data_IF_938662039095
#
_entry.id   IF_938662039095
#
_cell.length_a   1.000
_cell.length_b   1.000
_cell.length_c   1.000
_cell.angle_alpha   90.00
_cell.angle_beta   90.00
_cell.angle_gamma   90.00
#
_symmetry.space_group_name_H-M   'P 1'
#
loop_
_entity.id
_entity.type
_entity.pdbx_description
1 polymer ?
#
# COMPACT_ATOMS: atom_id res chain seq x y z
N UNK A 1 6.76 9.52 5.28
CA UNK A 1 6.41 9.39 4.39
C UNK A 1 5.75 7.81 4.16
N UNK A 2 4.65 7.22 3.61
CA UNK A 2 4.31 6.19 3.46
C UNK A 2 4.17 5.97 1.81
N UNK A 3 5.70 5.35 0.71
CA UNK A 3 5.19 5.51 -0.52
C UNK A 3 4.03 4.18 -0.82
N UNK A 4 3.50 3.42 -0.44
CA UNK A 4 2.88 2.02 -0.44
C UNK A 4 1.56 2.56 -0.14
N UNK A 5 1.16 3.45 0.76
CA UNK A 5 -0.40 3.81 0.99
C UNK A 5 -0.92 4.93 0.44
N UNK A 6 -1.82 4.70 -0.34
CA UNK A 6 -3.26 5.37 -0.93
C UNK A 6 -4.19 5.52 -0.37
N UNK A 7 -5.37 5.90 -0.33
CA UNK A 7 -6.09 6.03 0.37
C UNK A 7 -7.30 6.36 -0.70
N UNK A 8 -7.13 7.44 -1.91
CA UNK A 8 -7.82 7.63 -3.14
C UNK A 8 -6.78 7.69 -4.00
N UNK A 9 -7.20 6.79 -5.41
CA UNK A 9 -6.76 6.95 -6.45
C UNK A 9 -6.92 7.58 -7.59
N UNK A 10 -7.32 8.91 -6.97
CA UNK A 10 -7.95 10.20 -8.22
C UNK A 10 -6.31 11.07 -8.54
N UNK A 11 -6.04 11.21 -9.62
CA UNK A 11 -5.01 11.40 -10.33
C UNK A 11 -5.57 13.02 -9.81
N UNK A 12 -4.35 13.53 -9.17
CA UNK A 12 -4.47 15.06 -9.31
C UNK A 12 -3.91 16.00 -10.24
N UNK A 13 -4.10 16.76 -10.65
CA UNK A 13 -3.74 17.73 -11.39
C UNK A 13 -2.55 18.76 -11.27
N UNK A 14 -1.84 19.09 -12.45
CA UNK A 14 -0.20 19.70 -12.07
C UNK A 14 -0.94 21.25 -11.94
N UNK A 15 -0.23 22.05 -11.09
CA UNK A 15 -0.11 23.87 -11.34
C UNK A 15 -0.33 23.89 -12.39
N UNK A 16 1.33 23.60 -13.35
CA UNK A 16 1.22 23.92 -14.95
C UNK A 16 0.23 23.68 -15.87
N UNK A 17 -1.03 22.82 -15.52
CA UNK A 17 -2.06 22.52 -16.27
C UNK A 17 -3.45 23.36 -16.14
N UNK A 18 -3.42 24.30 -15.31
CA UNK A 18 -4.92 24.91 -14.75
C UNK A 18 -4.82 26.24 -15.40
N UNK A 19 -5.85 26.73 -16.12
CA UNK A 19 -6.83 27.26 -16.36
C UNK A 19 -7.57 28.11 -15.94
N UNK A 20 -7.32 29.36 -14.95
CA UNK A 20 -8.23 30.28 -14.41
C UNK A 20 -8.20 30.04 -12.73
N UNK A 21 -8.26 31.47 -12.38
CA UNK A 21 -8.17 31.61 -11.38
C UNK A 21 -8.79 30.69 -9.62
N UNK A 22 -10.00 30.38 -10.04
CA UNK A 22 -10.34 29.80 -9.13
C UNK A 22 -9.50 28.33 -8.69
N UNK A 23 -9.52 28.20 -10.15
CA UNK A 23 -8.64 26.47 -10.10
C UNK A 23 -7.60 26.26 -9.31
N UNK A 24 -6.51 27.59 -9.55
CA UNK A 24 -5.43 27.66 -8.58
C UNK A 24 -5.71 28.16 -6.87
N UNK A 25 -6.95 28.51 -6.56
CA UNK A 25 -7.27 28.47 -5.42
C UNK A 25 -7.85 27.17 -4.51
N UNK A 26 -8.37 26.19 -5.43
CA UNK A 26 -8.63 24.67 -4.92
C UNK A 26 -7.52 23.83 -5.02
N UNK A 27 -6.66 23.91 -5.62
CA UNK A 27 -5.59 22.58 -6.08
C UNK A 27 -4.79 22.93 -4.89
N UNK A 28 -4.42 23.96 -4.42
CA UNK A 28 -3.63 23.37 -3.28
C UNK A 28 -4.48 22.94 -1.89
N UNK A 29 -5.37 23.10 -2.05
CA UNK A 29 -6.29 22.76 -0.72
C UNK A 29 -6.33 21.14 -0.58
N UNK A 30 -6.68 20.61 -2.17
CA UNK A 30 -5.81 19.28 -2.39
C UNK A 30 -4.73 18.84 -2.11
N UNK A 31 -3.61 19.41 -2.32
CA UNK A 31 -2.27 18.92 -2.07
C UNK A 31 -2.21 18.89 -0.47
N UNK A 32 -2.85 20.18 0.33
CA UNK A 32 -2.86 20.29 1.39
C UNK A 32 -3.36 18.67 2.00
N UNK A 33 -4.50 18.56 1.75
CA UNK A 33 -5.14 17.02 2.34
C UNK A 33 -4.61 15.61 2.28
N UNK A 34 -3.27 15.69 0.93
CA UNK A 34 -2.83 14.70 0.84
C UNK A 34 -1.52 14.69 1.93
N UNK A 35 -1.42 16.02 2.04
CA UNK A 35 0.29 15.92 2.88
C UNK A 35 -0.34 15.79 4.33
N UNK A 36 -1.48 16.33 4.70
CA UNK A 36 -2.40 16.09 6.06
C UNK A 36 -2.05 14.53 6.27
N UNK A 37 -3.05 13.67 5.10
CA UNK A 37 -2.83 12.27 5.28
C UNK A 37 -1.38 11.41 5.15
N UNK A 38 -0.42 12.35 5.05
CA UNK A 38 0.92 11.43 4.94
C UNK A 38 1.29 10.49 3.78
N UNK A 39 0.26 10.98 2.76
CA UNK A 39 0.77 10.11 1.54
C UNK A 39 1.78 10.95 0.55
N UNK A 40 2.04 10.07 -0.33
CA UNK A 40 3.27 10.78 -1.36
C UNK A 40 2.58 11.63 -2.62
N UNK A 41 2.33 12.78 -2.59
CA UNK A 41 1.76 13.43 -3.75
C UNK A 41 2.87 13.12 -4.84
N UNK A 42 3.50 12.61 -4.96
CA UNK A 42 4.84 12.14 -6.26
C UNK A 42 3.85 11.10 -7.07
N UNK A 43 3.07 9.99 -6.03
CA UNK A 43 2.24 9.46 -6.91
C UNK A 43 0.71 9.53 -7.08
N UNK A 44 0.54 10.48 -6.32
CA UNK A 44 -0.99 11.31 -7.10
C UNK A 44 -0.72 12.12 -8.46
N UNK A 45 0.47 12.46 -8.60
CA UNK A 45 0.51 13.14 -9.59
C UNK A 45 1.01 12.41 -10.93
N UNK A 46 1.15 10.69 -10.56
CA UNK A 46 1.64 9.67 -11.69
C UNK A 46 3.28 9.83 -11.60
N UNK A 47 4.06 10.52 -11.02
CA UNK A 47 5.08 10.36 -11.02
C UNK A 47 5.80 8.79 -10.95
N UNK A 48 6.77 8.30 -11.63
CA UNK A 48 6.61 7.12 -11.85
C UNK A 48 7.82 6.66 -10.28
N UNK A 49 7.31 5.89 -9.29
CA UNK A 49 8.00 5.26 -8.28
C UNK A 49 8.56 4.06 -7.90
N UNK A 50 9.40 4.34 -7.38
CA UNK A 50 10.26 2.70 -7.34
C UNK A 50 9.33 1.97 -6.44
N UNK A 51 8.57 2.52 -5.52
CA UNK A 51 7.85 1.40 -4.48
C UNK A 51 6.64 1.08 -5.76
N UNK A 52 6.03 1.83 -6.48
CA UNK A 52 5.64 1.18 -7.36
C UNK A 52 5.52 -0.06 -8.39
N UNK A 53 6.79 -0.13 -8.11
CA UNK A 53 7.30 -1.29 -8.97
C UNK A 53 7.55 -2.40 -8.32
N UNK A 54 7.73 -2.14 -6.95
CA UNK A 54 7.85 -2.63 -6.37
C UNK A 54 6.73 -3.75 -5.90
N UNK A 55 5.34 -2.88 -5.26
CA UNK A 55 4.22 -3.52 -4.99
C UNK A 55 3.69 -3.88 -6.21
N UNK A 56 3.75 -3.36 -7.88
CA UNK A 56 3.43 -4.64 -8.54
C UNK A 56 4.35 -5.84 -8.63
N UNK A 57 5.44 -5.97 -8.54
CA UNK A 57 6.33 -7.39 -8.26
C UNK A 57 5.87 -8.40 -7.09
N UNK A 58 5.18 -7.53 -6.01
CA UNK A 58 4.87 -8.34 -4.90
C UNK A 58 3.93 -8.80 -5.25
N UNK A 59 2.80 -7.66 -5.63
CA UNK A 59 1.54 -8.58 -6.12
C UNK A 59 1.55 -9.90 -7.02
N UNK A 60 2.15 -9.76 -7.82
CA UNK A 60 2.71 -10.79 -8.86
C UNK A 60 3.02 -12.23 -8.51
N UNK A 61 3.50 -12.06 -6.84
CA UNK A 61 4.15 -13.16 -6.64
C UNK A 61 3.03 -14.06 -5.72
N UNK A 62 1.84 -13.23 -5.63
CA UNK A 62 0.61 -13.99 -4.48
C UNK A 62 -0.04 -14.68 -5.72
N UNK A 63 -0.81 -15.49 -5.42
CA UNK A 63 -1.77 -16.40 -6.10
C UNK A 63 -3.24 -15.41 -6.55
N UNK A 64 -3.28 -14.54 -5.67
CA UNK A 64 -4.70 -13.93 -5.79
C UNK A 64 -4.05 -12.43 -6.05
N UNK A 65 -4.23 -11.28 -6.29
CA UNK A 65 -4.16 -9.53 -6.44
C UNK A 65 -4.42 -9.03 -5.48
N UNK A 66 -5.32 -9.30 -4.25
CA UNK A 66 -5.77 -8.92 -3.15
C UNK A 66 -6.02 -9.68 -1.77
N UNK A 67 -5.34 -9.61 -0.89
CA UNK A 67 -5.60 -10.54 -0.06
C UNK A 67 -7.08 -10.67 0.70
N UNK A 68 -7.28 -11.63 0.95
CA UNK A 68 -8.69 -11.95 1.47
C UNK A 68 -9.10 -11.64 3.03
N UNK A 69 -9.83 -11.19 3.57
CA UNK A 69 -9.98 -10.63 5.17
C UNK A 69 -11.05 -11.83 5.34
N UNK A 70 -11.08 -12.28 6.26
CA UNK A 70 -12.23 -13.42 6.62
C UNK A 70 -13.20 -13.11 7.40
N UNK A 71 -12.85 -11.67 8.29
CA UNK A 71 -14.34 -10.64 8.62
C UNK A 71 -14.72 -9.77 7.39
N UNK A 72 -15.91 -9.67 7.04
CA UNK A 72 -16.54 -8.67 6.77
C UNK A 72 -16.86 -7.15 7.92
N UNK A 73 -15.54 -6.62 8.00
CA UNK A 73 -15.65 -5.59 9.05
C UNK A 73 -16.66 -4.72 8.46
N UNK A 74 -17.64 -4.50 9.44
CA UNK A 74 -18.81 -3.66 9.32
C UNK A 74 -18.96 -2.51 9.67
N UNK A 75 -17.83 -1.87 9.64
CA UNK A 75 -17.57 -0.81 10.04
C UNK A 75 -17.01 -0.02 8.81
N UNK A 76 -17.50 1.10 8.11
CA UNK A 76 -17.59 2.18 6.55
C UNK A 76 -16.46 2.41 6.38
N UNK A 77 -15.28 2.32 6.92
CA UNK A 77 -13.87 2.64 6.57
C UNK A 77 -13.01 1.77 5.96
N UNK A 78 -13.26 0.98 4.90
CA UNK A 78 -12.26 -0.11 4.69
C UNK A 78 -11.02 0.19 3.88
N UNK A 79 -10.35 0.27 4.79
CA UNK A 79 -8.74 0.48 4.14
C UNK A 79 -8.14 -0.53 3.82
N UNK A 80 -8.03 -0.78 2.54
CA UNK A 80 -8.42 -2.10 1.56
C UNK A 80 -6.41 -2.59 1.47
N UNK A 81 -6.24 -3.81 2.06
CA UNK A 81 -5.60 -4.17 2.63
C UNK A 81 -4.98 -4.69 1.29
N UNK A 82 -3.45 -4.47 1.07
CA UNK A 82 -2.87 -4.76 -0.50
C UNK A 82 -1.78 -5.80 0.21
N UNK A 83 -0.84 -6.43 -0.45
CA UNK A 83 -0.20 -7.34 0.07
C UNK A 83 1.55 -7.10 0.56
N UNK A 84 1.99 -5.61 0.16
CA UNK A 84 2.86 -5.03 0.81
C UNK A 84 2.16 -4.67 2.01
N UNK A 85 1.57 -4.11 2.56
CA UNK A 85 0.52 -4.29 3.97
C UNK A 85 1.05 -5.46 4.88
N UNK A 86 0.58 -6.83 4.06
CA UNK A 86 0.27 -8.09 4.48
C UNK A 86 2.17 -8.40 4.40
N UNK A 87 2.66 -8.60 3.24
CA UNK A 87 4.24 -8.24 4.21
C UNK A 87 5.03 -7.80 5.07
N UNK A 88 4.99 -6.63 4.77
CA UNK A 88 5.57 -5.56 5.94
C UNK A 88 5.24 -6.17 7.23
N UNK A 89 3.95 -6.82 7.63
CA UNK A 89 3.32 -6.71 8.89
C UNK A 89 3.45 -7.64 9.10
N UNK A 90 3.50 -9.37 8.19
CA UNK A 90 3.76 -10.58 8.21
C UNK A 90 4.75 -10.85 9.59
N UNK A 91 4.12 -11.33 10.74
CA UNK A 91 4.91 -11.85 12.03
C UNK A 91 4.62 -13.38 11.86
N UNK A 92 6.06 -14.06 11.86
CA UNK A 92 5.85 -16.13 11.66
C UNK A 92 5.62 -16.64 13.44
N UNK A 93 5.97 -15.71 14.25
CA UNK A 93 5.68 -16.57 15.12
C UNK A 93 4.14 -16.04 16.17
N UNK A 94 3.44 -15.00 15.26
CA UNK A 94 1.62 -14.53 15.74
C UNK A 94 0.86 -15.21 14.93
N UNK A 95 1.34 -16.34 14.06
CA UNK A 95 0.07 -16.86 13.12
C UNK A 95 -0.43 -17.83 13.32
N UNK A 96 -1.74 -18.10 13.53
CA UNK A 96 -2.62 -19.06 13.87
C UNK A 96 -2.27 -20.08 12.74
N UNK A 97 -2.62 -21.56 13.58
CA UNK A 97 -2.19 -22.89 12.74
C UNK A 97 -3.24 -23.26 11.67
N UNK A 98 -2.29 -23.56 10.49
CA UNK A 98 -3.47 -23.63 9.33
C UNK A 98 -4.68 -24.54 9.53
N UNK A 99 -5.71 -24.59 9.01
CA UNK A 99 -7.13 -25.34 8.83
C UNK A 99 -7.32 -25.58 7.52
N UNK A 100 -6.94 -26.59 7.37
CA UNK A 100 -8.20 -27.04 5.57
C UNK A 100 -6.31 -26.24 4.61
N UNK A 101 -5.27 -26.08 4.80
CA UNK A 101 -4.23 -25.83 3.92
C UNK A 101 -4.63 -24.47 3.73
N UNK A 102 -5.21 -23.40 4.84
CA UNK A 102 -5.38 -21.63 4.86
C UNK A 102 -4.77 -21.68 6.02
N UNK A 103 -3.72 -20.49 6.24
CA UNK A 103 -3.23 -19.89 7.20
C UNK A 103 -3.75 -18.30 7.76
N UNK A 104 -4.21 -18.19 8.84
CA UNK A 104 -5.15 -17.32 9.30
C UNK A 104 -4.08 -16.20 10.00
N UNK A 105 -3.69 -14.99 9.42
CA UNK A 105 -2.90 -14.43 10.31
C UNK A 105 -3.57 -12.33 10.49
N UNK A 106 -3.26 -12.63 11.72
CA UNK A 106 -3.83 -10.80 12.25
C UNK A 106 -3.22 -9.88 11.72
N UNK A 107 -3.47 -9.15 11.04
CA UNK A 107 -3.24 -7.77 10.40
C UNK A 107 -4.12 -6.42 10.66
N UNK A 108 -3.54 -5.47 11.61
CA UNK A 108 -4.85 -4.35 11.75
C UNK A 108 -5.80 -4.91 12.71
N UNK A 109 -5.92 -5.88 13.31
CA UNK A 109 -7.45 -6.32 13.81
C UNK A 109 -8.00 -6.86 12.64
N UNK A 110 -7.77 -7.60 11.77
CA UNK A 110 -8.68 -7.87 10.77
C UNK A 110 -7.54 -9.60 10.66
N UNK A 111 -8.24 -10.44 10.67
CA UNK A 111 -7.94 -11.73 10.11
C UNK A 111 -7.92 -12.01 8.05
N UNK A 112 -6.61 -12.65 7.94
CA UNK A 112 -6.55 -12.85 7.24
C UNK A 112 -6.04 -13.70 6.07
N UNK A 113 -6.80 -14.26 5.62
CA UNK A 113 -6.47 -15.72 5.07
C UNK A 113 -5.46 -15.78 4.05
N UNK A 114 -4.80 -16.80 4.07
CA UNK A 114 -3.23 -16.86 3.29
C UNK A 114 -3.18 -18.18 2.83
N UNK A 115 -3.42 -18.28 1.69
CA UNK A 115 -3.28 -20.06 1.25
C UNK A 115 -1.65 -20.46 1.43
N UNK A 116 -1.60 -21.80 1.80
CA UNK A 116 -0.57 -22.41 1.90
C UNK A 116 0.64 -22.17 1.23
N UNK A 117 0.34 -21.99 0.04
CA UNK A 117 1.73 -21.91 -1.41
C UNK A 117 2.08 -20.37 -1.15
N UNK A 118 1.15 -19.25 -0.62
CA UNK A 118 1.55 -17.93 -0.49
C UNK A 118 2.00 -17.86 0.87
N UNK A 119 1.94 -18.48 1.73
CA UNK A 119 2.42 -18.94 3.33
C UNK A 119 3.80 -18.90 3.23
N UNK A 120 4.13 -20.21 2.67
CA UNK A 120 5.75 -20.71 2.56
C UNK A 120 6.64 -19.38 1.47
N UNK A 121 6.00 -18.89 0.48
CA UNK A 121 6.35 -17.22 0.44
C UNK A 121 6.79 -16.74 1.73
N UNK A 122 5.96 -15.86 2.03
CA UNK A 122 6.04 -15.05 2.97
C UNK A 122 7.15 -15.99 4.40
N UNK A 123 6.85 -16.98 4.44
CA UNK A 123 7.78 -17.04 5.52
C UNK A 123 9.38 -17.18 5.11
N UNK A 124 9.77 -17.04 4.02
CA UNK A 124 11.00 -17.18 3.41
C UNK A 124 11.42 -15.73 4.20
N UNK A 125 11.17 -14.92 4.37
CA UNK A 125 11.32 -13.45 4.97
C UNK A 125 12.26 -12.53 3.75
N UNK A 126 11.96 -13.03 2.41
CA UNK A 126 12.76 -12.94 0.97
C UNK A 126 11.86 -11.13 0.69
N UNK A 127 10.55 -11.50 0.65
CA UNK A 127 9.77 -10.28 0.68
C UNK A 127 9.84 -9.06 1.14
N UNK A 128 9.85 -9.16 2.74
CA UNK A 128 10.06 -8.07 3.74
C UNK A 128 11.68 -7.63 3.61
N UNK A 129 12.94 -8.13 3.30
CA UNK A 129 14.06 -7.85 2.93
C UNK A 129 13.63 -6.48 1.81
N UNK A 130 12.61 -7.44 0.97
CA UNK A 130 12.51 -6.23 -0.62
C UNK A 130 12.28 -5.07 -0.35
N UNK A 131 10.91 -4.90 0.44
CA UNK A 131 10.63 -3.42 1.35
C UNK A 131 11.38 -2.87 2.32
N UNK A 132 12.20 -3.28 2.76
CA UNK A 132 12.93 -3.14 3.78
C UNK A 132 15.00 -2.69 3.53
N UNK A 133 14.80 -1.13 3.19
CA UNK A 133 14.69 -0.50 4.10
C UNK A 133 13.47 1.23 3.31
N UNK A 134 12.99 1.20 4.30
CA UNK A 134 11.61 2.21 3.88
C UNK A 134 12.48 3.52 4.71
N UNK A 135 12.53 4.19 3.75
CA UNK A 135 11.33 5.12 3.15
C UNK A 135 12.44 4.88 1.45
N UNK A 136 12.77 4.81 0.64
CA UNK A 136 13.32 4.31 -0.46
C UNK A 136 13.97 5.52 -1.24
N UNK A 137 15.12 5.98 -1.20
CA UNK A 137 15.64 7.44 -1.09
C UNK A 137 15.53 7.95 -2.33
N UNK A 138 15.31 6.66 -3.59
CA UNK A 138 15.00 7.57 -5.13
C UNK A 138 13.64 8.26 -5.29
N UNK A 139 12.63 7.68 -4.24
CA UNK A 139 11.31 8.10 -4.48
C UNK A 139 10.97 9.15 -3.40
N UNK A 140 12.03 9.01 -2.41
CA UNK A 140 12.34 10.70 -1.57
C UNK A 140 12.48 11.69 -2.27
N UNK A 141 13.49 11.50 -2.89
CA UNK A 141 14.41 12.39 -4.02
C UNK A 141 12.80 12.93 -4.91
N UNK A 142 12.40 11.95 -5.75
CA UNK A 142 10.98 12.56 -6.11
C UNK A 142 9.97 13.09 -6.08
N UNK A 143 9.65 13.18 -4.11
CA UNK A 143 8.76 13.76 -3.67
C UNK A 143 8.98 15.46 -3.05
N UNK A 144 10.59 15.47 -3.75
CA UNK A 144 11.13 16.39 -3.00
C UNK A 144 11.44 17.42 -4.41
N UNK A 145 11.42 16.88 -5.58
CA UNK A 145 11.39 17.51 -7.31
C UNK A 145 9.61 18.39 -7.39
#
# INVERSE_FOLDING_TARGET
LDFFSCQTNAPLERFEKLEGLLSMIDLPKVYLSVLDRRESLARHLHVPLLSTFIEERINSIFTRSNPLSSQESGTGHSETLNWVDVVREFDIDGNQPSRDGVHSCLLRGRLIDIPEADYAKLKTGILQQMIEPLPIADDVKKELE
#
